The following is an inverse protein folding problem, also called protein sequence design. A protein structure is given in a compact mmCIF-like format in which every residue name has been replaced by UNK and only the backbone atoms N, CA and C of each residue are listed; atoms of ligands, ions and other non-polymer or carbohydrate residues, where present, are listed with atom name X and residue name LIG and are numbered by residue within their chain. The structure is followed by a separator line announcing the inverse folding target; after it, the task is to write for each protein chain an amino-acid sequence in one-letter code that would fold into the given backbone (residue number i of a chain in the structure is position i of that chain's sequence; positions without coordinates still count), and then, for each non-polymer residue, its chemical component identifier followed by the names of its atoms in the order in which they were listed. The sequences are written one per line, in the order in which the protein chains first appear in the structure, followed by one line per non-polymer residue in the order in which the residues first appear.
data_IF_916480750901
#
_entry.id   IF_916480750901
#
_cell.length_a   1.000
_cell.length_b   1.000
_cell.length_c   1.000
_cell.angle_alpha   90.00
_cell.angle_beta   90.00
_cell.angle_gamma   90.00
#
_symmetry.space_group_name_H-M   'P 1'
#
loop_
_entity.id
_entity.type
_entity.pdbx_description
1 polymer ?
#
# COMPACT_ATOMS: atom_id res chain seq x y z
N UNK A 1 -27.64 -7.09 -21.01
CA UNK A 1 -26.25 -6.55 -20.96
C UNK A 1 -25.27 -6.89 -20.77
N UNK A 2 -24.60 -7.23 -21.87
CA UNK A 2 -22.92 -7.66 -21.95
C UNK A 2 -22.30 -7.16 -20.90
N UNK A 3 -21.27 -8.00 -20.17
CA UNK A 3 -20.32 -7.24 -19.37
C UNK A 3 -19.39 -7.35 -20.16
N UNK A 4 -18.72 -6.36 -20.96
CA UNK A 4 -17.62 -6.08 -21.02
C UNK A 4 -16.31 -6.15 -20.36
N UNK A 5 -16.32 -7.05 -20.34
CA UNK A 5 -14.55 -7.14 -19.26
C UNK A 5 -13.78 -5.77 -19.98
N UNK A 6 -13.75 -4.60 -19.61
CA UNK A 6 -12.35 -3.63 -19.99
C UNK A 6 -11.38 -4.54 -19.13
N UNK A 7 -10.02 -4.66 -20.47
CA UNK A 7 -8.97 -5.22 -19.93
C UNK A 7 -8.38 -4.31 -18.43
N UNK A 8 -8.35 -5.36 -17.17
CA UNK A 8 -7.58 -4.12 -15.86
C UNK A 8 -6.10 -3.75 -16.44
N UNK A 9 -5.88 -2.81 -15.92
CA UNK A 9 -4.63 -2.11 -16.04
C UNK A 9 -3.64 -1.80 -14.68
N UNK A 10 -2.43 -1.86 -15.19
CA UNK A 10 -1.61 -2.20 -13.30
C UNK A 10 -0.54 -1.61 -13.59
N UNK A 11 -0.51 -0.86 -12.89
CA UNK A 11 1.21 -0.21 -12.64
C UNK A 11 1.06 0.14 -11.18
N UNK A 12 2.98 0.85 -10.85
CA UNK A 12 3.11 0.89 -9.85
C UNK A 12 2.32 2.11 -9.16
N UNK A 13 1.89 2.53 -7.90
CA UNK A 13 0.85 3.11 -7.31
C UNK A 13 1.85 4.53 -7.45
N UNK A 14 1.23 5.81 -7.50
CA UNK A 14 1.99 6.93 -7.47
C UNK A 14 1.20 7.96 -6.33
N UNK A 15 2.36 9.04 -5.92
CA UNK A 15 1.98 9.75 -4.74
C UNK A 15 0.29 10.65 -5.23
N UNK A 16 0.34 10.95 -6.18
CA UNK A 16 -0.67 11.44 -7.38
C UNK A 16 -2.28 10.33 -7.15
N UNK A 17 -2.62 9.50 -6.98
CA UNK A 17 -3.13 8.19 -6.84
C UNK A 17 -3.91 8.18 -5.03
N UNK A 18 -3.50 8.57 -4.51
CA UNK A 18 -3.63 8.78 -2.91
C UNK A 18 -5.16 9.15 -2.42
N UNK A 19 -5.21 10.19 -3.04
CA UNK A 19 -6.59 10.31 -3.64
C UNK A 19 -8.10 9.33 -3.72
N UNK A 20 -7.72 8.97 -4.72
CA UNK A 20 -8.18 7.54 -5.38
C UNK A 20 -8.23 6.22 -4.35
N UNK A 21 -6.94 6.28 -4.17
CA UNK A 21 -7.12 4.97 -2.72
C UNK A 21 -7.82 5.54 -1.59
N UNK A 22 -8.04 6.41 -1.70
CA UNK A 22 -8.87 7.27 -0.13
C UNK A 22 -10.05 6.77 -0.38
N UNK A 23 -10.92 6.96 -1.87
CA UNK A 23 -12.26 7.22 -2.28
C UNK A 23 -12.53 5.71 -2.32
N UNK A 24 -11.88 4.88 -2.86
CA UNK A 24 -11.71 3.57 -2.61
C UNK A 24 -12.07 2.70 -1.25
N UNK A 25 -11.01 3.34 -0.63
CA UNK A 25 -10.84 2.46 0.65
C UNK A 25 -12.42 2.91 1.76
N UNK A 26 -12.86 4.12 1.40
CA UNK A 26 -14.04 4.84 1.89
C UNK A 26 -15.07 3.69 1.52
N UNK A 27 -15.05 3.81 0.43
CA UNK A 27 -15.98 3.00 -0.15
C UNK A 27 -16.23 1.48 0.54
N UNK A 28 -15.12 0.73 0.78
CA UNK A 28 -15.34 -0.56 1.37
C UNK A 28 -15.59 -0.45 2.58
N UNK A 29 -14.84 0.34 3.30
CA UNK A 29 -14.96 0.68 4.78
C UNK A 29 -16.63 0.77 4.94
N UNK A 30 -17.53 1.70 4.16
CA UNK A 30 -18.50 2.24 3.97
C UNK A 30 -19.55 0.54 3.77
N UNK A 31 -19.27 -0.39 2.91
CA UNK A 31 -19.73 -1.22 2.64
C UNK A 31 -19.56 -2.88 3.82
N UNK A 32 -18.36 -3.28 4.15
CA UNK A 32 -18.22 -3.52 5.32
C UNK A 32 -18.36 -3.59 6.56
N UNK A 33 -18.36 -2.11 7.48
CA UNK A 33 -18.91 -1.85 8.61
C UNK A 33 -17.17 -0.82 8.95
N UNK A 34 -16.28 -1.27 7.97
CA UNK A 34 -14.96 -0.71 9.21
C UNK A 34 -14.34 0.35 9.29
N UNK A 35 -13.16 0.68 10.01
CA UNK A 35 -13.39 1.82 10.59
C UNK A 35 -12.82 3.13 9.44
N UNK A 36 -13.82 4.13 9.86
CA UNK A 36 -13.57 5.59 9.04
C UNK A 36 -11.96 5.72 8.90
N UNK A 37 -11.48 6.04 9.61
CA UNK A 37 -9.91 6.43 10.11
C UNK A 37 -8.74 5.89 9.03
N UNK A 38 -9.01 4.43 8.35
CA UNK A 38 -8.37 3.71 7.55
C UNK A 38 -8.62 4.11 6.03
N UNK A 39 -9.26 4.89 5.83
CA UNK A 39 -9.14 5.88 4.93
C UNK A 39 -9.25 7.54 4.89
N UNK A 40 -8.38 7.66 5.86
CA UNK A 40 -7.48 8.93 6.12
C UNK A 40 -6.52 8.63 5.12
N UNK A 41 -5.65 9.91 4.48
CA UNK A 41 -4.84 10.55 3.33
C UNK A 41 -3.25 10.09 3.99
N UNK A 42 -3.24 10.50 5.56
CA UNK A 42 -1.98 10.41 6.34
C UNK A 42 -1.93 8.38 6.97
N UNK A 43 -2.40 7.71 6.79
CA UNK A 43 -2.69 6.75 7.33
C UNK A 43 -2.52 5.78 6.18
N UNK A 44 -2.98 6.26 4.81
CA UNK A 44 -2.81 5.33 3.95
C UNK A 44 -1.38 5.28 3.14
N UNK A 45 -1.02 6.78 2.92
CA UNK A 45 0.51 7.29 2.73
C UNK A 45 1.19 6.30 3.52
N UNK A 46 1.62 6.04 5.21
CA UNK A 46 2.17 5.11 5.63
C UNK A 46 1.94 4.04 4.93
N UNK A 47 1.04 3.03 4.77
CA UNK A 47 0.35 2.18 4.51
C UNK A 47 1.11 1.64 3.33
N UNK A 48 0.71 2.50 2.40
CA UNK A 48 1.35 2.12 0.32
C UNK A 48 2.37 2.89 0.14
N UNK A 49 2.93 3.80 0.80
CA UNK A 49 3.81 4.56 0.50
C UNK A 49 4.93 4.52 0.91
N UNK A 50 4.91 4.63 1.91
CA UNK A 50 6.28 4.37 3.28
C UNK A 50 7.49 3.02 3.46
N UNK A 51 8.18 3.50 2.18
CA UNK A 51 8.80 2.13 2.48
C UNK A 51 8.12 1.03 1.93
N UNK A 52 6.89 0.74 1.47
CA UNK A 52 6.18 -0.31 0.45
C UNK A 52 6.57 -0.40 -1.00
N UNK A 53 6.34 -1.05 -1.33
CA UNK A 53 6.46 -1.47 -2.54
C UNK A 53 4.66 -1.56 -3.03
N UNK A 54 4.37 -0.53 -4.15
CA UNK A 54 2.73 -0.69 -4.00
C UNK A 54 1.98 -0.81 -5.76
N UNK A 55 1.05 -1.32 -5.92
CA UNK A 55 0.66 -1.98 -7.24
C UNK A 55 -1.00 -1.34 -7.25
N UNK A 56 -1.22 -0.59 -7.81
CA UNK A 56 -2.41 -0.08 -8.16
C UNK A 56 -3.09 -0.89 -9.71
N UNK A 57 -4.36 -1.15 -9.48
CA UNK A 57 -4.88 -1.92 -10.48
C UNK A 57 -6.09 -1.19 -10.80
N UNK A 58 -6.93 -0.93 -12.26
CA UNK A 58 -7.17 0.30 -12.72
C UNK A 58 -8.37 -0.37 -13.70
N UNK A 59 -9.37 -0.36 -13.73
CA UNK A 59 -10.70 -0.41 -14.79
C UNK A 59 -10.94 1.19 -15.26
N UNK A 60 -10.21 1.13 -16.55
CA UNK A 60 -10.34 2.52 -17.34
C UNK A 60 -9.48 3.42 -16.77
N UNK A 61 -10.27 4.78 -15.53
CA UNK A 61 -9.32 4.95 -14.98
C UNK A 61 -9.81 5.42 -13.88
N UNK A 62 -10.28 4.26 -12.79
CA UNK A 62 -10.42 4.20 -11.76
C UNK A 62 -10.21 3.36 -11.28
N UNK A 63 -9.61 3.57 -9.91
CA UNK A 63 -8.69 2.51 -9.37
C UNK A 63 -9.61 1.88 -8.27
N UNK A 64 -9.21 0.53 -8.60
CA UNK A 64 -10.32 -0.53 -8.29
C UNK A 64 -9.42 -1.34 -7.39
N UNK A 65 -8.37 -1.45 -7.01
CA UNK A 65 -7.30 -1.95 -5.95
C UNK A 65 -5.84 -1.36 -5.93
N UNK A 66 -5.93 -1.78 -4.89
CA UNK A 66 -3.97 -1.83 -4.69
C UNK A 66 -3.73 -2.52 -3.96
N UNK A 67 -2.16 -2.96 -3.82
CA UNK A 67 -1.50 -3.89 -2.86
C UNK A 67 -0.30 -3.59 -2.61
N UNK A 68 0.32 -3.88 -1.49
CA UNK A 68 1.65 -3.21 -1.16
C UNK A 68 2.37 -4.33 -0.41
N UNK A 69 3.49 -4.71 -0.89
CA UNK A 69 4.26 -5.85 0.23
C UNK A 69 5.78 -4.71 0.73
N UNK A 70 6.30 -4.91 1.57
CA UNK A 70 6.83 -4.52 2.89
C UNK A 70 8.09 -5.81 2.46
N UNK A 71 9.14 -5.08 2.71
CA UNK A 71 10.58 -5.50 3.01
C UNK A 71 10.46 -5.59 4.48
N UNK A 72 11.63 -6.86 5.28
CA UNK A 72 12.10 -6.45 6.27
C UNK A 72 12.57 -5.35 6.58
N UNK A 73 12.26 -5.09 7.35
CA UNK A 73 13.22 -3.57 8.05
C UNK A 73 14.92 -4.03 8.15
N UNK A 74 15.45 -3.13 7.27
CA UNK A 74 17.11 -3.30 7.22
C UNK A 74 17.38 -2.91 8.42
N UNK A 75 18.19 -4.45 8.83
CA UNK A 75 18.80 -4.24 9.68
C UNK A 75 19.79 -3.77 9.94
N UNK A 76 20.32 -2.19 10.04
CA UNK A 76 21.40 -1.51 10.22
C UNK A 76 22.51 -2.71 11.70
N UNK A 77 23.25 -3.47 10.99
CA UNK A 77 23.71 -4.55 12.00
C UNK A 77 25.45 -3.79 12.01
N UNK A 78 25.60 -3.10 13.42
CA UNK A 78 26.79 -2.87 14.06
C UNK A 78 27.42 -3.95 14.70
N UNK A 79 26.84 -5.12 14.65
CA UNK A 79 27.58 -6.28 15.48
C UNK A 79 29.02 -6.20 14.72
N UNK A 80 29.72 -5.26 15.16
CA UNK A 80 31.18 -5.80 15.67
C UNK A 80 31.61 -6.77 16.24
N UNK A 81 32.62 -7.89 16.30
CA UNK A 81 32.63 -8.67 16.76
C UNK A 81 33.36 -8.42 18.68
N UNK A 82 32.05 -8.23 19.53
CA UNK A 82 32.84 -8.56 20.79
C UNK A 82 33.89 -9.61 20.85
N UNK A 83 34.88 -9.29 21.02
CA UNK A 83 36.34 -9.91 21.43
C UNK A 83 36.47 -9.56 22.89
N UNK A 84 35.79 -11.04 23.96
CA UNK A 84 35.94 -11.31 24.71
C UNK A 84 37.27 -11.51 25.72
N UNK A 85 38.28 -10.56 26.06
CA UNK A 85 39.61 -11.11 26.66
C UNK A 85 39.71 -12.50 27.72
N UNK A 86 40.43 -12.95 26.85
CA UNK A 86 40.63 -14.78 27.81
C UNK A 86 41.89 -14.19 28.96
N UNK A 87 40.63 -14.30 30.11
CA UNK A 87 41.31 -14.87 31.19
C UNK A 87 41.51 -16.23 32.29
#
# INVERSE_FOLDING_TARGET
MENQVTALSWRPLDESDLPAVSDLARACLAADGGQPFAADPGFLRRCYRSGAESLAGFDGAALVCVSSLRGPPATSNPAAPVTMPRT
#
